data_IF_608439987475
#
_entry.id   IF_608439987475
#
_cell.length_a   1.000
_cell.length_b   1.000
_cell.length_c   1.000
_cell.angle_alpha   90.00
_cell.angle_beta   90.00
_cell.angle_gamma   90.00
#
_symmetry.space_group_name_H-M   'P 1'
#
loop_
_entity.id
_entity.type
_entity.pdbx_description
1 polymer ?
#
# COMPACT_ATOMS: atom_id res chain seq x y z
N UNK A 1 -2.70 2.58 -15.69
CA UNK A 1 -1.64 1.82 -14.95
C UNK A 1 -2.60 2.58 -12.77
N UNK A 2 -3.22 1.78 -12.33
CA UNK A 2 -3.44 1.96 -11.51
C UNK A 2 -2.69 1.27 -10.17
N UNK A 3 -1.59 2.17 -9.42
CA UNK A 3 -0.91 1.68 -8.63
C UNK A 3 -1.57 1.86 -7.12
N UNK A 4 -1.72 0.36 -6.74
CA UNK A 4 -2.37 -0.35 -5.59
C UNK A 4 -1.26 -0.37 -4.57
N UNK A 5 0.16 -0.40 -5.24
CA UNK A 5 1.44 -0.49 -4.14
C UNK A 5 0.90 0.28 -2.55
N UNK A 6 1.50 -0.26 -1.56
CA UNK A 6 1.75 0.69 -0.57
C UNK A 6 3.28 0.55 -0.13
N UNK A 7 4.04 1.95 0.69
CA UNK A 7 5.27 1.52 0.82
C UNK A 7 5.05 2.03 2.13
N UNK A 8 5.83 1.30 3.45
CA UNK A 8 6.25 1.34 4.80
C UNK A 8 7.06 2.62 5.08
N UNK A 9 6.70 3.42 5.46
CA UNK A 9 7.32 4.95 5.68
C UNK A 9 7.97 4.60 7.29
N UNK A 10 7.27 4.29 8.30
CA UNK A 10 7.62 4.19 9.39
C UNK A 10 7.60 2.09 10.24
N UNK A 11 7.90 2.33 11.60
CA UNK A 11 8.16 1.36 12.21
C UNK A 11 6.77 0.33 12.20
N UNK A 12 6.84 -0.84 11.21
CA UNK A 12 5.64 -1.67 11.18
C UNK A 12 6.11 -3.22 10.19
N UNK A 13 4.82 -3.84 10.08
CA UNK A 13 4.59 -4.96 8.84
C UNK A 13 3.63 -4.36 7.93
N UNK A 14 3.79 -4.85 6.39
CA UNK A 14 2.75 -4.90 5.47
C UNK A 14 3.12 -6.41 4.90
N UNK A 15 1.84 -6.73 4.50
CA UNK A 15 1.66 -7.88 3.63
C UNK A 15 0.67 -7.81 2.75
N UNK A 16 1.00 -7.73 1.39
CA UNK A 16 -0.04 -7.62 0.22
C UNK A 16 0.26 -8.87 -0.70
N UNK A 17 -1.09 -9.07 -1.25
CA UNK A 17 -1.70 -10.49 -2.20
C UNK A 17 -1.76 -9.23 -3.49
N UNK A 18 -1.14 -9.75 -4.08
CA UNK A 18 -1.52 -9.34 -5.86
C UNK A 18 -2.94 -9.71 -6.04
N UNK A 19 -3.93 -9.00 -7.22
CA UNK A 19 -5.37 -9.77 -7.54
C UNK A 19 -4.83 -10.27 -8.78
N UNK A 20 -5.93 -11.23 -8.28
CA UNK A 20 -6.37 -12.36 -9.39
C UNK A 20 -7.37 -11.21 -10.55
N UNK A 21 -8.07 -11.96 -11.18
CA UNK A 21 -9.08 -11.24 -12.44
C UNK A 21 -10.36 -10.89 -11.50
N UNK A 22 -10.23 -11.61 -10.23
CA UNK A 22 -11.27 -11.16 -9.72
C UNK A 22 -11.34 -10.87 -8.49
N UNK A 23 -10.12 -10.75 -7.82
CA UNK A 23 -9.48 -10.38 -6.15
C UNK A 23 -8.88 -8.75 -6.51
N UNK A 24 -9.74 -7.67 -5.90
CA UNK A 24 -8.99 -6.36 -5.45
C UNK A 24 -7.80 -6.49 -4.92
N UNK A 25 -6.70 -5.50 -5.02
CA UNK A 25 -5.63 -5.57 -3.94
C UNK A 25 -5.60 -5.69 -2.46
N UNK A 26 -4.96 -6.29 -1.39
CA UNK A 26 -5.41 -6.23 -0.41
C UNK A 26 -4.08 -6.45 0.15
N UNK A 27 -3.72 -5.63 1.24
CA UNK A 27 -2.69 -5.78 2.05
C UNK A 27 -3.23 -5.60 3.68
N UNK A 28 -2.46 -6.19 4.50
CA UNK A 28 -2.18 -6.60 6.13
C UNK A 28 -1.36 -5.69 6.31
N UNK A 29 -2.07 -4.89 7.26
CA UNK A 29 -0.37 -3.25 7.98
C UNK A 29 -0.90 -3.91 8.98
N UNK A 30 0.24 -3.27 9.94
CA UNK A 30 0.56 -3.20 11.40
C UNK A 30 1.38 -2.04 10.85
N UNK A 31 1.33 -1.00 11.97
CA UNK A 31 2.27 -0.07 12.34
C UNK A 31 2.38 -0.22 14.04
N UNK A 32 3.75 -0.17 14.19
CA UNK A 32 4.22 0.28 15.42
C UNK A 32 4.38 1.46 16.15
N UNK A 33 4.20 1.78 17.32
CA UNK A 33 4.09 3.12 17.77
C UNK A 33 5.26 3.52 17.05
N UNK A 34 5.40 5.17 17.09
CA UNK A 34 6.39 6.08 16.65
C UNK A 34 5.57 7.50 16.80
N UNK A 35 6.98 8.12 17.58
CA UNK A 35 7.09 9.51 17.98
C UNK A 35 5.38 9.46 19.06
N UNK A 36 4.32 10.20 18.61
CA UNK A 36 3.24 11.08 18.85
C UNK A 36 2.17 9.98 18.63
N UNK A 37 2.72 9.19 17.68
CA UNK A 37 1.31 8.13 17.24
C UNK A 37 1.41 6.26 18.15
N UNK A 38 0.29 6.00 18.26
CA UNK A 38 -0.03 4.58 18.56
C UNK A 38 0.30 3.80 17.58
N UNK A 39 0.57 2.48 18.10
CA UNK A 39 0.77 0.97 17.34
C UNK A 39 -0.64 1.29 16.55
N UNK A 40 -0.90 0.71 15.85
CA UNK A 40 -1.64 -0.14 14.88
C UNK A 40 -2.09 -1.25 15.23
N UNK A 41 -3.09 -1.89 15.39
CA UNK A 41 -3.34 -3.52 15.00
C UNK A 41 -3.14 -3.80 14.19
N UNK A 42 -2.72 -5.11 13.43
CA UNK A 42 -2.59 -5.60 11.93
C UNK A 42 -4.55 -5.53 11.44
N UNK A 43 -4.84 -4.67 10.32
CA UNK A 43 -5.61 -4.42 9.62
C UNK A 43 -5.75 -5.11 7.94
N UNK A 44 -6.78 -5.10 7.62
CA UNK A 44 -6.85 -5.41 5.87
C UNK A 44 -7.25 -4.12 5.41
N UNK A 45 -6.80 -3.53 4.64
CA UNK A 45 -6.80 -2.53 3.43
C UNK A 45 -7.02 -2.94 2.08
N UNK A 46 -8.08 -2.80 1.25
CA UNK A 46 -8.52 -3.11 0.38
C UNK A 46 -8.07 -2.19 -0.97
N UNK A 47 -7.77 -2.27 -2.05
CA UNK A 47 -7.32 -1.03 -3.09
C UNK A 47 -8.43 -1.49 -3.99
N UNK A 48 -9.12 -0.42 -4.47
CA UNK A 48 -10.45 -0.80 -4.98
C UNK A 48 -9.99 0.45 -6.64
N UNK A 49 -10.75 -0.40 -7.84
CA UNK A 49 -10.41 -0.15 -8.95
C UNK A 49 -10.06 1.25 -9.30
N UNK A 50 -10.03 2.35 -8.61
CA UNK A 50 -9.56 3.62 -8.66
C UNK A 50 -8.58 4.14 -7.94
N UNK A 51 -7.94 2.91 -7.72
CA UNK A 51 -6.57 3.56 -6.92
C UNK A 51 -6.65 3.55 -4.72
N UNK A 52 -7.88 3.96 -4.69
CA UNK A 52 -8.82 4.31 -3.40
C UNK A 52 -8.37 3.11 -2.24
N UNK A 53 -7.53 3.09 -1.40
CA UNK A 53 -7.71 2.30 -0.22
C UNK A 53 -9.36 2.64 0.53
N UNK A 54 -9.50 1.34 1.09
CA UNK A 54 -10.85 0.83 2.37
C UNK A 54 -10.52 0.11 3.15
N UNK A 55 -10.21 0.21 4.19
CA UNK A 55 -10.24 1.64 4.79
C UNK A 55 -9.45 2.53 5.00
N UNK A 56 -9.13 3.97 4.98
CA UNK A 56 -7.98 5.05 5.40
C UNK A 56 -6.94 4.24 5.47
N UNK A 57 -5.54 4.26 4.60
CA UNK A 57 -4.19 3.49 5.18
C UNK A 57 -3.82 4.59 6.39
N UNK A 58 -3.25 3.49 7.27
CA UNK A 58 -2.51 4.19 8.83
C UNK A 58 -1.17 5.03 8.41
N UNK A 59 -1.12 5.93 9.42
CA UNK A 59 -0.01 6.93 9.36
C UNK A 59 1.30 6.01 9.06
N UNK A 60 1.67 4.19 9.09
CA UNK A 60 2.70 3.93 8.89
C UNK A 60 3.43 3.79 7.50
N UNK A 61 2.37 3.92 6.45
CA UNK A 61 2.52 3.45 5.52
C UNK A 61 1.80 4.90 4.41
N UNK A 62 2.39 4.72 2.97
CA UNK A 62 1.74 5.97 1.70
C UNK A 62 1.69 4.94 0.46
N UNK A 63 0.81 5.03 0.05
CA UNK A 63 -0.03 5.11 -1.04
C UNK A 63 1.31 4.78 -2.31
N UNK A 64 1.27 3.81 -3.10
CA UNK A 64 2.17 3.77 -4.20
C UNK A 64 3.27 2.55 -3.78
N UNK A 65 3.81 2.07 -4.68
CA UNK A 65 4.83 1.04 -4.40
C UNK A 65 6.07 2.04 -4.21
N UNK A 66 6.36 2.90 -4.10
CA UNK A 66 7.73 3.49 -3.95
C UNK A 66 8.85 3.35 -5.12
N UNK A 67 8.10 2.32 -5.97
CA UNK A 67 9.06 2.20 -7.68
C UNK A 67 8.88 4.10 -8.34
N UNK A 68 9.99 4.39 -8.91
CA UNK A 68 10.01 5.71 -9.51
C UNK A 68 10.21 4.70 -10.94
N UNK A 69 8.69 4.73 -11.60
CA UNK A 69 8.11 4.39 -13.32
C UNK A 69 9.36 4.96 -13.98
N UNK A 70 10.32 4.14 -14.19
CA UNK A 70 11.61 4.77 -15.45
C UNK A 70 10.15 4.86 -16.47
N UNK A 71 10.19 6.06 -17.58
CA UNK A 71 9.65 6.15 -18.75
C UNK A 71 10.23 4.86 -19.89
N UNK A 72 8.92 4.24 -20.16
CA UNK A 72 8.96 3.30 -21.76
C UNK A 72 10.19 3.61 -22.48
N UNK A 73 11.40 2.97 -22.56
CA UNK A 73 12.52 3.15 -23.26
C UNK A 73 11.49 3.78 -24.65
N UNK A 74 11.14 4.85 -25.38
CA UNK A 74 11.05 4.92 -26.69
C UNK A 74 11.92 4.08 -27.73
N UNK A 75 11.55 3.19 -28.53
CA UNK A 75 12.50 2.15 -29.36
C UNK A 75 13.26 3.18 -30.58
N UNK A 76 14.95 2.52 -30.40
CA UNK A 76 15.10 3.19 -31.40
C UNK A 76 15.04 2.47 -32.20
#
# INVERSE_FOLDING_TARGET
>A
YVDCGVTLCHGGSQVCSTPTVIDPVCCSIKCEAFEDNEACEEEVYKCDTNGKWSPSLPFCVTPGSGLQLVARPQGI
#
